data_IF_754590560037
#
_entry.id   IF_754590560037
#
_cell.length_a   1.000
_cell.length_b   1.000
_cell.length_c   1.000
_cell.angle_alpha   90.00
_cell.angle_beta   90.00
_cell.angle_gamma   90.00
#
_symmetry.space_group_name_H-M   'P 1'
#
loop_
_entity.id
_entity.type
_entity.pdbx_description
1 polymer ?
#
# COMPACT_ATOMS: atom_id res chain seq x y z
N UNK A 1 -16.00 -17.62 -3.68
CA UNK A 1 -16.74 -16.91 -2.63
C UNK A 1 -15.72 -15.39 -2.64
N UNK A 2 -16.70 -14.53 -2.69
CA UNK A 2 -16.15 -13.06 -3.12
C UNK A 2 -15.01 -12.72 -1.75
N UNK A 3 -14.07 -12.10 -1.33
CA UNK A 3 -13.72 -11.45 -0.37
C UNK A 3 -13.63 -9.88 -0.76
N UNK A 4 -14.06 -9.36 0.34
CA UNK A 4 -14.48 -7.90 0.59
C UNK A 4 -13.10 -7.25 1.72
N UNK A 5 -12.19 -6.24 1.45
CA UNK A 5 -11.78 -5.58 2.44
C UNK A 5 -11.52 -4.00 2.57
N UNK A 6 -11.24 -3.55 3.39
CA UNK A 6 -11.25 -2.12 2.92
C UNK A 6 -9.51 -1.57 2.58
N UNK A 7 -10.37 -0.61 2.14
CA UNK A 7 -9.07 0.54 1.43
C UNK A 7 -8.43 1.26 2.60
N UNK A 8 -7.37 1.18 2.90
CA UNK A 8 -6.51 1.49 4.39
C UNK A 8 -6.26 3.02 4.79
N UNK A 9 -6.10 3.50 3.58
CA UNK A 9 -6.68 5.88 3.31
C UNK A 9 -7.65 5.70 4.37
N UNK A 10 -8.93 5.01 4.20
CA UNK A 10 -10.18 5.63 4.68
C UNK A 10 -9.58 5.76 6.29
N UNK A 11 -8.72 4.80 6.59
CA UNK A 11 -8.43 5.07 8.60
C UNK A 11 -7.12 5.69 8.70
N UNK A 12 -6.63 6.01 7.29
CA UNK A 12 -4.99 6.57 7.41
C UNK A 12 -4.16 7.06 8.26
N UNK A 13 -4.98 7.73 9.51
CA UNK A 13 -4.62 8.77 10.66
C UNK A 13 -4.06 7.43 11.98
N UNK A 14 -4.59 6.17 11.77
CA UNK A 14 -4.62 4.99 12.55
C UNK A 14 -3.30 4.26 11.77
N UNK A 15 -2.84 4.66 10.55
CA UNK A 15 -1.69 4.03 10.22
C UNK A 15 0.15 4.32 10.42
N UNK A 16 -0.27 5.32 11.37
CA UNK A 16 1.13 6.46 11.62
C UNK A 16 1.84 5.78 12.46
N UNK A 17 1.88 4.87 12.85
CA UNK A 17 2.86 3.98 13.32
C UNK A 17 2.88 2.29 13.54
N UNK A 18 3.89 1.40 14.07
CA UNK A 18 3.85 0.23 13.77
C UNK A 18 2.59 -0.16 14.51
N UNK A 19 2.03 -0.04 15.86
CA UNK A 19 1.21 0.01 17.07
C UNK A 19 -0.24 0.47 16.29
N UNK A 20 0.36 1.21 15.29
CA UNK A 20 -1.60 1.46 14.98
C UNK A 20 -1.89 0.72 13.96
N UNK A 21 -0.85 0.24 13.09
CA UNK A 21 -0.88 -0.76 11.91
C UNK A 21 -1.62 -1.64 12.80
N UNK A 22 -0.87 -2.50 13.70
CA UNK A 22 -1.08 -3.93 13.97
C UNK A 22 -2.73 -3.25 14.83
N UNK A 23 -2.92 -2.58 15.46
CA UNK A 23 -4.18 -2.04 15.84
C UNK A 23 -5.67 -2.07 14.52
N UNK A 24 -5.22 -1.37 13.47
CA UNK A 24 -5.30 -1.38 12.25
C UNK A 24 -5.85 -3.36 11.83
N UNK A 25 -4.91 -3.83 11.71
CA UNK A 25 -4.85 -4.93 11.49
C UNK A 25 -5.95 -6.02 12.37
N UNK A 26 -5.66 -5.66 13.66
CA UNK A 26 -6.49 -6.50 15.23
C UNK A 26 -7.82 -6.36 14.64
N UNK A 27 -8.28 -5.50 14.24
CA UNK A 27 -9.88 -4.90 14.47
C UNK A 27 -10.23 -5.46 13.11
N UNK A 28 -9.78 -5.30 11.38
CA UNK A 28 -9.91 -5.88 10.65
C UNK A 28 -10.01 -7.51 10.90
N UNK A 29 -9.43 -7.99 11.09
CA UNK A 29 -9.60 -9.48 12.12
C UNK A 29 -10.82 -9.58 12.54
N UNK A 30 -11.06 -9.08 13.49
CA UNK A 30 -12.38 -8.94 14.45
C UNK A 30 -13.32 -8.94 13.72
N UNK A 31 -13.47 -8.09 12.88
CA UNK A 31 -14.52 -7.91 11.69
C UNK A 31 -14.73 -9.07 10.87
N UNK A 32 -14.07 -10.03 10.46
CA UNK A 32 -13.85 -10.95 9.37
C UNK A 32 -13.19 -10.55 8.31
N UNK A 33 -12.85 -9.07 8.26
CA UNK A 33 -12.05 -9.25 6.69
C UNK A 33 -10.80 -10.00 6.58
N UNK A 34 -10.25 -10.58 5.42
CA UNK A 34 -9.61 -11.33 5.59
C UNK A 34 -8.22 -10.51 4.31
N UNK A 35 -9.00 -9.86 3.91
CA UNK A 35 -7.99 -9.17 2.79
C UNK A 35 -7.55 -7.14 3.24
N UNK A 36 -6.66 -6.61 2.82
CA UNK A 36 -6.59 -5.24 2.78
C UNK A 36 -6.35 -4.55 2.01
N UNK A 37 -6.30 -3.46 1.35
CA UNK A 37 -5.59 -2.31 -0.08
C UNK A 37 -4.47 -1.42 1.60
N UNK A 38 -3.03 -1.84 1.46
CA UNK A 38 -2.59 -1.13 1.80
C UNK A 38 -2.14 0.40 1.49
N UNK A 39 -2.25 1.63 2.35
CA UNK A 39 -1.97 2.77 2.12
C UNK A 39 -2.07 3.63 3.31
N UNK A 40 -0.86 4.64 2.81
CA UNK A 40 -0.75 5.67 3.64
C UNK A 40 -0.75 5.41 5.12
N UNK A 41 0.35 4.32 4.90
CA UNK A 41 0.99 3.69 6.52
C UNK A 41 2.41 4.40 7.01
N UNK A 42 2.99 4.44 7.99
CA UNK A 42 4.16 4.73 8.36
C UNK A 42 5.28 3.46 7.92
N UNK A 43 6.53 3.70 7.20
CA UNK A 43 7.21 2.64 6.72
C UNK A 43 8.00 1.84 8.15
N UNK A 44 7.10 0.31 7.56
CA UNK A 44 7.81 -0.36 8.48
C UNK A 44 8.77 -1.43 7.66
N UNK A 45 9.34 -2.35 8.17
CA UNK A 45 10.63 -3.40 7.71
C UNK A 45 9.38 -4.43 6.99
N UNK A 46 9.75 -5.10 6.05
CA UNK A 46 9.06 -6.48 5.25
C UNK A 46 8.71 -7.17 5.82
N UNK A 47 9.38 -7.95 6.95
CA UNK A 47 9.78 -8.86 7.70
C UNK A 47 8.45 -8.60 8.83
N UNK A 48 8.24 -7.63 9.18
CA UNK A 48 7.73 -6.98 10.43
C UNK A 48 5.78 -6.83 9.64
N UNK A 49 6.13 -5.70 8.42
CA UNK A 49 4.74 -6.16 8.19
C UNK A 49 4.42 -7.48 7.58
N UNK A 50 4.84 -8.40 7.30
CA UNK A 50 4.33 -10.08 7.02
C UNK A 50 4.00 -10.57 8.28
N UNK A 51 4.85 -10.33 9.26
CA UNK A 51 4.74 -10.91 10.93
C UNK A 51 3.11 -10.30 11.59
N UNK A 52 2.48 -9.13 11.24
CA UNK A 52 1.36 -8.26 11.10
C UNK A 52 0.40 -9.65 10.30
N UNK A 53 0.88 -9.09 9.25
CA UNK A 53 -0.31 -9.89 8.32
C UNK A 53 -0.49 -11.49 8.57
N UNK A 54 0.52 -11.94 8.80
CA UNK A 54 0.25 -13.51 9.04
C UNK A 54 -0.63 -13.43 10.36
N UNK A 55 -0.41 -12.78 11.64
CA UNK A 55 -0.51 -12.81 12.54
C UNK A 55 -2.17 -12.90 12.57
N UNK A 56 -2.17 -11.70 12.04
CA UNK A 56 -4.31 -11.25 12.05
C UNK A 56 -4.90 -11.95 10.80
N UNK A 57 -3.83 -12.68 9.94
CA UNK A 57 -4.52 -13.36 9.10
C UNK A 57 -5.53 -12.45 7.79
N UNK A 58 -4.66 -11.52 7.73
CA UNK A 58 -4.64 -10.68 6.99
C UNK A 58 -3.89 -10.97 4.87
N UNK A 59 -4.85 -10.65 4.39
CA UNK A 59 -3.86 -10.79 2.93
C UNK A 59 -4.14 -9.72 1.95
N UNK A 60 -2.57 -8.68 2.42
CA UNK A 60 -2.85 -7.00 1.51
C UNK A 60 -2.73 -7.71 -0.05
N UNK A 61 -3.96 -7.36 -0.60
CA UNK A 61 -4.23 -7.48 -1.99
C UNK A 61 -3.57 -6.55 -3.01
N UNK A 62 -3.38 -5.34 -2.77
CA UNK A 62 -2.74 -4.66 -3.88
C UNK A 62 -2.05 -3.25 -2.44
N UNK A 63 -0.99 -2.69 -2.75
CA UNK A 63 -0.46 -1.32 -2.11
C UNK A 63 -0.81 0.00 -2.97
N UNK A 64 -0.83 1.11 -2.19
CA UNK A 64 -0.47 2.22 -2.59
C UNK A 64 1.22 2.56 -2.68
N UNK A 65 2.12 2.70 -3.42
CA UNK A 65 3.05 3.25 -3.00
C UNK A 65 3.65 4.29 -4.02
N UNK A 66 4.09 5.23 -3.85
CA UNK A 66 4.85 6.79 -4.25
C UNK A 66 5.41 6.35 -5.91
N UNK A 67 5.42 7.11 -6.56
CA UNK A 67 5.81 7.19 -7.99
C UNK A 67 7.16 6.66 -7.90
N UNK A 68 7.98 7.71 -6.92
CA UNK A 68 9.05 7.91 -6.77
C UNK A 68 10.05 6.41 -6.40
N UNK A 69 9.46 5.50 -5.87
CA UNK A 69 9.77 4.58 -5.56
C UNK A 69 9.63 3.82 -6.93
N UNK A 70 8.67 3.43 -7.59
CA UNK A 70 8.90 3.16 -8.60
C UNK A 70 9.44 3.48 -9.49
N UNK A 71 9.94 4.56 -10.13
CA UNK A 71 10.77 5.42 -10.66
C UNK A 71 12.24 4.75 -10.15
N UNK A 72 12.86 4.72 -8.99
CA UNK A 72 14.38 5.07 -8.47
C UNK A 72 14.48 4.13 -7.42
N UNK A 73 13.59 2.70 -6.74
CA UNK A 73 14.23 1.76 -6.00
C UNK A 73 12.93 0.59 -6.24
N UNK A 74 12.45 0.28 -7.64
CA UNK A 74 11.56 -0.62 -7.92
C UNK A 74 11.61 -1.91 -7.49
N UNK A 75 13.11 -2.54 -7.56
CA UNK A 75 13.78 -3.55 -7.07
C UNK A 75 13.57 -4.30 -6.01
N UNK A 76 13.93 -3.29 -5.03
CA UNK A 76 13.70 -3.22 -3.37
C UNK A 76 12.27 -3.28 -3.10
N UNK A 77 11.40 -2.63 -4.03
CA UNK A 77 9.67 -2.13 -4.11
C UNK A 77 9.57 -3.66 -4.06
N UNK A 78 9.67 -4.32 -4.93
CA UNK A 78 9.17 -5.72 -5.54
C UNK A 78 9.72 -7.00 -4.79
N UNK A 79 10.78 -6.67 -3.97
CA UNK A 79 11.04 -7.67 -3.39
C UNK A 79 10.32 -7.49 -1.42
N UNK A 80 10.10 -6.21 -1.69
CA UNK A 80 9.46 -6.09 -0.15
C UNK A 80 7.87 -6.76 -0.68
N UNK A 81 7.56 -6.18 -1.42
CA UNK A 81 5.98 -6.93 -1.57
C UNK A 81 6.10 -8.56 -1.99
N UNK A 82 7.15 -9.37 -2.54
CA UNK A 82 7.31 -10.74 -2.50
C UNK A 82 7.64 -11.43 -1.03
N UNK A 83 8.31 -10.81 0.13
CA UNK A 83 8.62 -10.67 1.28
C UNK A 83 6.81 -10.49 1.96
N UNK A 84 6.08 -9.95 2.07
CA UNK A 84 4.53 -9.68 2.27
C UNK A 84 3.78 -10.70 1.33
N UNK A 85 4.22 -10.75 0.26
CA UNK A 85 3.17 -11.37 -0.17
C UNK A 85 1.64 -10.70 -1.13
N UNK A 86 2.23 -9.38 -1.54
CA UNK A 86 1.24 -8.33 -2.34
C UNK A 86 1.66 -8.84 -3.63
N UNK A 87 0.43 -9.46 -4.12
CA UNK A 87 0.42 -9.44 -6.10
C UNK A 87 0.46 -8.12 -6.55
N UNK A 88 0.16 -6.89 -6.20
CA UNK A 88 -0.11 -5.65 -7.03
C UNK A 88 0.53 -4.76 -6.23
N UNK A 89 1.27 -3.98 -6.88
CA UNK A 89 2.04 -2.66 -6.84
C UNK A 89 0.78 -1.33 -7.80
N UNK A 90 0.18 -0.56 -6.32
CA UNK A 90 -0.71 0.05 -7.30
C UNK A 90 -0.04 1.69 -6.93
N UNK A 91 -0.03 2.47 -8.08
CA UNK A 91 -0.03 4.24 -7.83
C UNK A 91 -0.88 4.93 -6.78
N UNK A 92 -1.02 5.50 -5.73
CA UNK A 92 -1.96 5.92 -5.23
C UNK A 92 -2.22 6.82 -5.31
N UNK A 93 -1.63 7.99 -5.71
CA UNK A 93 -2.14 9.21 -6.32
C UNK A 93 -1.04 9.93 -7.74
N UNK A 94 -1.67 10.40 -9.00
CA UNK A 94 -0.84 11.26 -9.88
C UNK A 94 0.21 12.10 -9.07
N UNK A 95 1.69 12.72 -8.51
CA UNK A 95 2.49 13.55 -7.32
C UNK A 95 2.02 14.45 -8.51
N UNK A 96 1.57 15.57 -7.75
CA UNK A 96 1.65 16.97 -7.75
C UNK A 96 2.50 17.72 -9.26
N UNK A 97 3.79 17.40 -9.24
CA UNK A 97 4.36 18.06 -9.80
C UNK A 97 3.84 17.97 -10.87
N UNK A 98 2.50 16.88 -11.63
CA UNK A 98 2.70 16.26 -12.92
C UNK A 98 1.16 17.37 -12.85
N UNK A 99 0.63 17.55 -12.18
CA UNK A 99 -0.68 18.25 -12.09
C UNK A 99 -0.85 19.55 -12.27
N UNK A 100 0.78 20.16 -12.32
CA UNK A 100 1.01 21.80 -12.17
C UNK A 100 0.49 22.34 -13.55
N UNK A 101 0.52 21.46 -14.83
CA UNK A 101 0.44 22.39 -16.20
C UNK A 101 -0.15 20.83 -17.23
N UNK A 102 -0.38 21.55 -18.31
CA UNK A 102 -0.61 20.37 -19.62
C UNK A 102 0.52 20.06 -19.53
N UNK A 103 1.65 20.88 -19.74
CA UNK A 103 2.62 20.17 -20.07
C UNK A 103 3.34 19.41 -19.54
N UNK A 104 2.99 19.45 -18.05
CA UNK A 104 3.53 18.48 -17.01
C UNK A 104 2.59 17.22 -17.06
N UNK A 105 1.35 17.52 -17.28
CA UNK A 105 0.20 16.20 -17.35
C UNK A 105 0.35 15.32 -19.03
N UNK A 106 1.13 15.82 -19.56
CA UNK A 106 1.30 15.50 -20.90
C UNK A 106 2.78 14.24 -20.35
N UNK A 107 3.50 14.82 -19.94
CA UNK A 107 4.84 14.02 -19.24
C UNK A 107 4.40 12.75 -18.54
N UNK A 108 3.59 13.00 -17.69
CA UNK A 108 2.86 11.85 -16.83
C UNK A 108 1.98 10.78 -17.97
N UNK A 109 1.50 11.74 -19.02
CA UNK A 109 0.80 10.34 -19.74
C UNK A 109 1.85 9.63 -20.37
N UNK A 110 2.51 10.12 -20.91
CA UNK A 110 3.86 9.64 -21.66
C UNK A 110 4.62 8.47 -21.47
N UNK A 111 4.99 8.67 -19.50
CA UNK A 111 5.42 7.66 -18.92
C UNK A 111 4.99 6.31 -18.39
N UNK A 112 3.24 6.73 -18.73
CA UNK A 112 2.77 5.33 -18.23
C UNK A 112 1.72 5.04 -19.50
N UNK A 113 1.97 5.04 -20.65
CA UNK A 113 2.16 4.44 -22.05
C UNK A 113 2.67 3.55 -21.95
#
# INVERSE_FOLDING_TARGET
MIRLGPQLYTVRDFMQSEEGIENTFAVCHEKGYETVQLSANKYIPADRMKALTDRYQIHVCATHSPLERMKNDLDQLIEEHKEVGVPVIGLGSMPAEYTASAAKLREFTEMMA
#
